data_IF_923254150157
#
_entry.id   IF_923254150157
#
_cell.length_a   1.000
_cell.length_b   1.000
_cell.length_c   1.000
_cell.angle_alpha   90.00
_cell.angle_beta   90.00
_cell.angle_gamma   90.00
#
_symmetry.space_group_name_H-M   'P 1'
#
loop_
_entity.id
_entity.type
_entity.pdbx_description
1 polymer ?
#
# COMPACT_ATOMS: atom_id res chain seq x y z
N UNK A 1 -7.03 3.05 16.58
CA UNK A 1 -6.14 3.61 16.42
C UNK A 1 -5.10 3.96 15.26
N UNK A 2 -4.58 5.10 15.11
CA UNK A 2 -3.69 5.46 14.18
C UNK A 2 -2.42 6.54 14.16
N UNK A 3 -1.64 6.72 13.06
CA UNK A 3 -0.46 7.48 12.76
C UNK A 3 -1.01 8.83 12.10
N UNK A 4 -0.88 9.67 12.92
CA UNK A 4 -0.87 11.22 12.33
C UNK A 4 -0.06 12.52 12.13
N UNK A 5 -0.28 13.05 10.88
CA UNK A 5 0.84 13.73 10.24
C UNK A 5 0.08 15.22 10.49
N UNK A 6 0.52 16.16 11.17
CA UNK A 6 0.64 17.39 10.87
C UNK A 6 1.34 18.17 9.35
N UNK A 7 0.93 18.65 8.73
CA UNK A 7 1.07 18.84 7.27
C UNK A 7 0.92 20.51 7.08
N UNK A 8 2.06 21.54 6.70
CA UNK A 8 1.48 22.86 6.22
C UNK A 8 2.13 23.09 4.72
N UNK A 9 1.08 23.98 3.86
CA UNK A 9 1.22 24.21 2.64
C UNK A 9 2.81 24.43 2.18
N UNK A 10 3.81 23.70 1.01
CA UNK A 10 3.12 23.03 0.25
C UNK A 10 2.97 21.78 0.23
N UNK A 11 2.49 20.74 1.06
CA UNK A 11 2.96 19.63 1.54
C UNK A 11 4.25 19.38 2.59
N UNK A 12 4.34 20.70 3.47
CA UNK A 12 5.79 19.79 4.31
C UNK A 12 5.09 19.15 6.01
N UNK A 13 5.08 18.26 6.22
CA UNK A 13 5.41 17.56 7.64
C UNK A 13 5.85 17.89 8.43
N UNK A 14 5.60 18.21 9.50
CA UNK A 14 6.05 19.37 10.84
C UNK A 14 6.25 18.64 12.25
N UNK A 15 5.07 17.90 12.14
CA UNK A 15 4.53 16.48 13.79
C UNK A 15 4.00 15.48 13.36
N UNK A 16 4.62 14.68 13.45
CA UNK A 16 3.81 13.25 13.31
C UNK A 16 3.73 12.18 15.22
N UNK A 17 2.82 11.79 14.81
CA UNK A 17 2.87 10.88 16.17
C UNK A 17 1.51 10.06 16.12
N UNK A 18 1.22 9.06 16.90
CA UNK A 18 -0.09 8.21 17.61
C UNK A 18 -1.06 9.14 17.95
N UNK A 19 -2.43 8.76 17.38
CA UNK A 19 -3.82 8.86 18.37
C UNK A 19 -4.72 7.34 18.41
N UNK A 20 -5.55 7.59 19.46
CA UNK A 20 -6.72 6.51 19.60
C UNK A 20 -8.07 6.91 19.30
N UNK A 21 -8.75 6.25 18.64
CA UNK A 21 -10.39 6.64 19.05
C UNK A 21 -10.68 6.26 20.25
N UNK A 22 -11.55 7.84 20.32
CA UNK A 22 -12.10 7.83 21.74
C UNK A 22 -13.76 7.59 21.27
N UNK A 23 -14.40 6.59 21.84
CA UNK A 23 -15.80 6.11 21.01
C UNK A 23 -17.11 6.29 21.78
N UNK A 24 -16.56 7.63 23.11
CA UNK A 24 -17.65 8.73 23.90
C UNK A 24 -17.28 9.97 23.02
N UNK A 25 -16.84 10.36 22.26
CA UNK A 25 -16.14 11.59 22.24
C UNK A 25 -16.06 11.39 20.29
N UNK A 26 -16.41 10.12 20.12
CA UNK A 26 -16.31 10.12 18.41
C UNK A 26 -15.06 11.01 18.06
N UNK A 27 -14.12 10.89 18.06
CA UNK A 27 -12.81 11.29 18.01
C UNK A 27 -11.38 11.21 17.99
N UNK A 28 -10.51 11.32 17.16
CA UNK A 28 -9.48 11.11 17.41
C UNK A 28 -8.29 11.71 18.47
N UNK A 29 -8.13 10.89 19.73
CA UNK A 29 -7.07 12.03 20.57
C UNK A 29 -5.47 11.69 20.34
N UNK A 30 -4.97 12.27 20.41
CA UNK A 30 -3.31 12.30 20.60
C UNK A 30 -2.90 11.67 21.42
N UNK A 31 -2.58 10.48 21.23
CA UNK A 31 -2.10 9.89 22.32
C UNK A 31 -0.10 10.09 22.30
N UNK A 32 0.75 10.06 21.51
CA UNK A 32 1.70 10.55 21.32
C UNK A 32 2.40 11.28 20.30
N UNK A 33 3.38 12.13 20.49
CA UNK A 33 4.10 12.87 19.62
C UNK A 33 4.93 11.73 19.22
N UNK A 34 6.10 11.53 17.91
CA UNK A 34 7.20 10.88 17.71
C UNK A 34 8.21 11.75 17.27
N UNK A 35 7.67 12.52 16.52
CA UNK A 35 8.36 13.34 15.96
C UNK A 35 8.22 14.99 15.50
N UNK A 36 8.96 15.78 15.73
CA UNK A 36 8.49 17.68 15.71
C UNK A 36 9.73 17.87 14.36
N UNK A 37 9.63 18.42 13.30
CA UNK A 37 10.61 19.09 13.06
C UNK A 37 11.45 19.83 13.52
N UNK A 38 12.52 19.86 13.40
CA UNK A 38 13.69 20.98 14.04
C UNK A 38 15.00 20.65 13.31
N UNK A 39 15.77 21.68 13.15
CA UNK A 39 17.23 21.43 12.40
C UNK A 39 18.28 20.34 12.78
N UNK A 40 17.76 19.49 13.91
CA UNK A 40 18.51 18.56 14.58
C UNK A 40 17.89 17.33 13.80
N UNK A 41 16.47 17.35 13.57
CA UNK A 41 15.57 16.27 13.10
C UNK A 41 14.73 16.45 12.01
N UNK A 42 15.18 17.06 10.80
CA UNK A 42 14.19 17.45 9.74
C UNK A 42 13.88 16.83 9.21
N UNK A 43 13.71 15.12 9.24
CA UNK A 43 12.89 14.51 8.92
C UNK A 43 12.40 13.38 9.79
N UNK A 44 11.31 13.06 9.83
CA UNK A 44 10.47 11.50 10.94
C UNK A 44 11.43 10.49 10.42
N UNK A 45 11.34 9.87 12.16
CA UNK A 45 11.89 8.55 11.96
C UNK A 45 10.91 7.49 11.13
N UNK A 46 11.24 6.22 10.73
CA UNK A 46 9.89 5.48 10.34
C UNK A 46 8.96 5.54 11.24
N UNK A 47 7.52 5.33 10.21
CA UNK A 47 6.64 5.57 11.56
C UNK A 47 5.81 4.05 10.73
N UNK A 48 4.51 3.60 11.75
CA UNK A 48 3.75 2.84 11.20
C UNK A 48 2.91 3.44 10.37
N UNK A 49 2.99 3.54 9.28
CA UNK A 49 2.18 4.47 8.03
C UNK A 49 2.22 3.33 6.87
N UNK A 50 0.84 3.84 5.84
CA UNK A 50 0.31 3.37 5.01
C UNK A 50 -0.47 2.40 4.84
N UNK A 51 -0.90 0.98 4.85
CA UNK A 51 -2.02 0.13 4.83
C UNK A 51 -1.18 -1.34 5.53
N UNK A 52 -1.80 -1.63 6.74
CA UNK A 52 -1.29 -2.31 7.42
C UNK A 52 -1.79 -3.84 6.65
N UNK A 53 -0.71 -4.88 7.45
CA UNK A 53 -1.26 -6.06 6.91
C UNK A 53 -1.01 -6.99 8.14
N UNK A 54 -1.60 -8.04 8.64
CA UNK A 54 -1.23 -9.03 9.25
C UNK A 54 -0.87 -10.26 9.25
N UNK A 55 0.35 -10.42 9.82
CA UNK A 55 1.36 -11.56 9.32
C UNK A 55 1.52 -12.63 10.79
N UNK A 56 1.18 -14.07 10.58
CA UNK A 56 1.81 -14.97 11.66
C UNK A 56 2.86 -15.32 11.39
N UNK A 57 3.84 -15.43 11.85
CA UNK A 57 5.33 -16.10 11.75
C UNK A 57 5.31 -17.84 12.09
N UNK A 58 6.05 -17.90 11.84
CA UNK A 58 6.36 -20.03 11.62
C UNK A 58 6.40 -20.25 13.54
N UNK A 59 6.89 -19.35 13.92
CA UNK A 59 6.83 -19.77 15.85
C UNK A 59 5.05 -18.96 15.93
N UNK A 60 4.29 -18.50 15.20
CA UNK A 60 3.01 -18.46 15.27
C UNK A 60 2.36 -17.21 15.70
N UNK A 61 3.65 -16.26 15.91
CA UNK A 61 3.51 -15.35 16.60
C UNK A 61 3.00 -13.83 15.42
N UNK A 62 1.97 -13.05 16.37
CA UNK A 62 1.08 -12.06 15.31
C UNK A 62 2.19 -10.97 15.29
N UNK A 63 2.14 -10.62 13.50
CA UNK A 63 2.48 -9.47 13.49
C UNK A 63 1.82 -8.08 12.75
N UNK A 64 2.09 -6.73 12.73
CA UNK A 64 1.77 -5.84 11.97
C UNK A 64 3.15 -5.46 10.99
N UNK A 65 2.81 -5.43 9.35
CA UNK A 65 3.52 -4.95 8.81
C UNK A 65 3.10 -3.90 7.96
N UNK A 66 3.89 -2.63 7.90
CA UNK A 66 3.25 -1.29 7.35
C UNK A 66 4.04 -0.59 6.31
N UNK A 67 3.72 -0.31 5.44
CA UNK A 67 4.20 -0.24 4.21
C UNK A 67 3.08 0.33 3.43
N UNK A 68 3.34 1.11 2.00
CA UNK A 68 3.06 1.31 0.76
C UNK A 68 3.51 1.39 -0.28
N UNK A 69 3.34 0.22 -0.84
CA UNK A 69 2.83 -0.84 -0.65
C UNK A 69 4.19 -1.97 0.28
N UNK A 70 5.19 -2.36 -0.29
CA UNK A 70 5.93 -3.50 0.57
C UNK A 70 5.79 -2.42 1.89
N UNK A 71 6.37 -3.76 2.65
CA UNK A 71 6.43 -3.40 3.91
C UNK A 71 7.61 -2.40 4.12
N UNK A 72 8.28 -2.11 4.92
CA UNK A 72 9.32 -0.90 6.01
C UNK A 72 9.36 -0.65 7.09
N UNK A 73 8.33 -1.23 7.56
CA UNK A 73 8.22 -1.23 9.00
C UNK A 73 7.04 -2.23 9.49
N UNK A 74 7.58 -3.58 10.80
CA UNK A 74 6.84 -4.11 11.59
C UNK A 74 6.87 -4.21 13.51
N UNK A 75 5.88 -4.15 13.70
CA UNK A 75 5.99 -4.62 15.44
C UNK A 75 5.33 -6.02 15.81
N UNK A 76 5.21 -6.11 16.91
CA UNK A 76 4.19 -7.35 17.28
C UNK A 76 2.40 -6.64 17.40
N UNK A 77 1.85 -7.31 16.58
CA UNK A 77 0.03 -6.81 16.85
C UNK A 77 -0.45 -6.70 18.08
N UNK A 78 0.17 -6.02 19.24
CA UNK A 78 -0.12 -5.93 20.43
C UNK A 78 -0.42 -4.04 20.18
N UNK A 79 -1.43 -3.66 21.12
CA UNK A 79 -1.37 -2.08 21.10
C UNK A 79 -0.30 -1.33 21.80
N UNK A 80 0.55 -2.16 23.01
CA UNK A 80 1.87 -1.87 23.54
C UNK A 80 2.98 -2.01 22.65
N UNK A 81 3.47 -2.78 21.45
CA UNK A 81 4.49 -2.54 20.93
C UNK A 81 4.12 -2.09 19.66
N UNK A 82 3.17 -1.50 19.11
CA UNK A 82 2.63 -0.38 18.34
C UNK A 82 2.62 1.18 18.77
N UNK A 83 2.26 1.16 20.18
CA UNK A 83 2.67 2.74 20.91
C UNK A 83 4.06 3.01 21.12
N UNK A 84 4.86 2.02 20.90
CA UNK A 84 6.20 1.94 21.40
C UNK A 84 7.59 1.78 20.19
N UNK A 85 8.23 3.10 19.89
CA UNK A 85 8.85 3.35 18.78
C UNK A 85 10.11 1.98 19.18
N UNK A 86 10.24 2.00 20.28
CA UNK A 86 11.34 1.34 20.68
C UNK A 86 11.30 -0.42 20.11
N UNK A 87 9.62 -0.84 20.15
CA UNK A 87 9.51 -2.37 19.76
C UNK A 87 9.19 -1.50 17.93
N UNK A 88 9.52 -1.22 17.27
CA UNK A 88 9.70 -0.77 15.83
C UNK A 88 10.85 -1.54 15.06
N UNK A 89 10.57 -2.18 14.29
CA UNK A 89 11.54 -2.95 13.40
C UNK A 89 11.75 -2.54 11.79
N UNK A 90 12.35 -2.17 11.12
CA UNK A 90 12.23 -0.92 10.29
C UNK A 90 13.01 -2.29 9.39
N UNK A 91 12.42 -2.15 8.42
CA UNK A 91 12.42 -3.14 7.17
C UNK A 91 13.23 -2.45 5.98
N UNK A 92 13.55 -3.26 4.84
CA UNK A 92 14.00 -2.94 3.65
C UNK A 92 13.53 -3.97 2.47
N UNK A 93 12.32 -3.20 1.84
CA UNK A 93 11.98 -3.96 0.65
C UNK A 93 12.54 -3.71 -0.51
N UNK A 94 11.98 -4.67 -1.07
CA UNK A 94 12.33 -4.55 -2.90
C UNK A 94 12.20 -2.91 -3.72
N UNK A 95 12.78 -1.87 -3.93
CA UNK A 95 12.70 -0.66 -4.75
C UNK A 95 12.34 -0.73 -6.13
N UNK A 96 12.20 -2.22 -6.98
CA UNK A 96 12.13 -2.62 -8.09
C UNK A 96 11.38 -4.16 -8.13
N UNK A 97 10.47 -4.38 -9.01
CA UNK A 97 10.10 -5.46 -9.55
C UNK A 97 10.35 -5.78 -10.81
N UNK A 98 10.60 -7.23 -11.23
CA UNK A 98 10.72 -7.48 -12.66
C UNK A 98 9.30 -7.37 -13.26
N UNK A 99 9.02 -6.77 -14.93
CA UNK A 99 8.19 -6.88 -15.19
C UNK A 99 7.98 -7.85 -15.98
N UNK A 100 7.08 -8.67 -16.25
CA UNK A 100 6.22 -9.86 -16.76
C UNK A 100 6.62 -9.60 -18.41
N UNK A 101 6.77 -8.41 -19.02
CA UNK A 101 6.53 -8.14 -20.16
C UNK A 101 7.39 -9.14 -21.05
N UNK A 102 7.27 -9.23 -22.34
CA UNK A 102 8.72 -9.83 -23.24
C UNK A 102 10.21 -8.47 -22.84
N UNK A 103 10.37 -7.54 -22.35
CA UNK A 103 10.80 -6.27 -22.21
C UNK A 103 12.23 -7.17 -20.58
N UNK A 104 13.04 -7.00 -20.42
CA UNK A 104 14.06 -6.61 -19.14
C UNK A 104 13.47 -5.57 -18.52
N UNK A 105 12.36 -4.86 -18.49
CA UNK A 105 12.21 -3.71 -17.70
C UNK A 105 12.19 -4.07 -16.20
N UNK A 106 12.41 -3.06 -15.84
CA UNK A 106 11.67 -3.12 -14.38
C UNK A 106 10.78 -1.75 -13.64
N UNK A 107 10.14 -2.12 -12.76
CA UNK A 107 8.68 -1.52 -12.18
C UNK A 107 9.12 -1.04 -11.37
N UNK A 108 9.44 0.32 -10.54
CA UNK A 108 9.76 0.98 -9.20
C UNK A 108 7.97 1.17 -8.80
N UNK A 109 7.61 0.59 -7.71
CA UNK A 109 6.53 0.77 -7.31
C UNK A 109 6.49 2.27 -6.09
N UNK A 110 5.47 2.57 -6.23
CA UNK A 110 5.13 4.01 -5.35
C UNK A 110 4.05 3.80 -4.46
N UNK A 111 2.73 3.62 -4.65
CA UNK A 111 1.60 3.37 -3.67
C UNK A 111 1.11 2.38 -3.84
N UNK A 112 0.88 1.33 -3.14
CA UNK A 112 -0.40 0.50 -2.88
C UNK A 112 -0.59 -0.39 -1.73
N UNK A 113 -0.94 -1.62 -2.02
CA UNK A 113 -1.53 -2.71 -0.56
C UNK A 113 -0.93 -3.83 -0.83
N UNK A 114 -0.20 -4.36 -0.23
CA UNK A 114 -0.39 -6.02 -0.02
C UNK A 114 -1.46 -7.09 1.19
N UNK A 115 -1.38 -8.32 0.74
CA UNK A 115 -2.33 -9.14 1.31
C UNK A 115 -2.09 -10.50 1.27
N UNK A 116 -2.55 -11.09 2.20
CA UNK A 116 -2.37 -12.71 1.63
C UNK A 116 -4.16 -13.30 0.93
N UNK A 117 -3.42 -13.74 0.15
CA UNK A 117 -4.82 -14.31 -0.76
C UNK A 117 -4.84 -15.85 -0.72
N UNK A 118 -5.93 -16.10 -0.03
CA UNK A 118 -5.93 -17.61 0.33
C UNK A 118 -6.05 -18.66 -0.92
N UNK A 119 -7.14 -17.94 -2.10
CA UNK A 119 -7.07 -18.92 -3.03
C UNK A 119 -5.75 -19.35 -3.58
N UNK A 120 -4.96 -18.18 -3.79
CA UNK A 120 -3.51 -18.40 -4.23
C UNK A 120 -2.62 -19.41 -3.67
N UNK A 121 -2.72 -19.30 -2.77
CA UNK A 121 -2.02 -19.04 -0.97
C UNK A 121 -0.56 -18.82 -0.91
N UNK A 122 -0.71 -17.40 -1.74
CA UNK A 122 0.61 -16.40 -1.77
C UNK A 122 -0.16 -15.06 -1.00
N UNK A 123 0.98 -14.39 -0.80
CA UNK A 123 1.35 -12.86 -0.63
C UNK A 123 0.95 -12.17 -1.96
N UNK A 124 -0.03 -10.86 -2.34
CA UNK A 124 -0.33 -10.27 -3.38
C UNK A 124 0.00 -8.98 -3.10
N UNK A 125 0.16 -8.34 -4.29
CA UNK A 125 0.50 -6.67 -3.92
C UNK A 125 -0.31 -6.39 -5.04
N UNK A 126 -1.00 -5.05 -5.14
CA UNK A 126 -1.55 -4.34 -6.03
C UNK A 126 -0.48 -2.77 -5.82
N UNK A 127 -0.31 -2.36 -7.00
CA UNK A 127 0.24 -1.09 -6.50
C UNK A 127 0.44 -0.26 -7.87
N UNK A 128 1.17 1.37 -7.86
CA UNK A 128 0.61 2.06 -8.99
C UNK A 128 1.97 2.07 -9.41
N UNK A 129 2.49 2.73 -10.41
CA UNK A 129 4.16 2.54 -10.95
C UNK A 129 4.02 4.21 -10.73
N UNK A 130 5.49 4.09 -10.01
CA UNK A 130 6.44 4.98 -10.06
C UNK A 130 6.50 6.20 -11.39
N UNK A 131 5.83 7.27 -12.31
CA UNK A 131 5.60 8.21 -12.96
C UNK A 131 5.84 6.96 -14.64
N UNK A 132 4.39 6.21 -14.09
CA UNK A 132 4.21 5.44 -15.35
C UNK A 132 4.05 5.94 -17.17
N UNK A 133 3.58 5.57 -17.94
CA UNK A 133 3.20 5.70 -19.40
C UNK A 133 1.70 5.15 -19.37
N UNK A 134 0.33 5.21 -20.03
CA UNK A 134 0.47 6.79 -20.34
C UNK A 134 0.37 7.31 -19.55
N UNK A 135 -0.20 7.25 -18.19
CA UNK A 135 -0.78 7.82 -17.38
C UNK A 135 0.62 7.60 -16.31
N UNK A 136 1.13 9.07 -15.64
CA UNK A 136 2.00 8.94 -14.39
C UNK A 136 1.93 8.50 -13.38
N UNK A 137 0.54 8.10 -12.92
CA UNK A 137 -0.12 7.25 -11.24
C UNK A 137 -1.13 6.71 -11.68
N UNK A 138 -1.65 6.74 -12.78
CA UNK A 138 -2.48 5.87 -13.71
C UNK A 138 -2.18 3.93 -14.22
N UNK A 139 -0.87 3.30 -13.94
CA UNK A 139 -0.57 2.27 -13.97
C UNK A 139 -0.22 1.82 -12.88
N UNK A 140 -1.21 0.60 -12.89
CA UNK A 140 -1.46 -0.29 -11.75
C UNK A 140 -0.51 -1.67 -11.95
N UNK A 141 0.22 -2.33 -11.11
CA UNK A 141 0.49 -3.73 -11.20
C UNK A 141 0.48 -4.72 -10.18
N UNK A 142 0.48 -6.28 -10.27
CA UNK A 142 0.06 -6.89 -9.55
C UNK A 142 1.40 -7.78 -9.38
N UNK A 143 1.51 -8.07 -8.26
CA UNK A 143 2.74 -9.28 -8.43
C UNK A 143 2.42 -10.51 -6.70
N UNK A 144 2.58 -11.57 -7.13
CA UNK A 144 2.81 -12.47 -5.96
C UNK A 144 4.16 -12.65 -5.21
N UNK A 145 4.08 -13.32 -4.09
CA UNK A 145 5.28 -13.48 -3.41
C UNK A 145 4.58 -14.69 -1.93
N UNK A 146 5.64 -15.80 -1.90
CA UNK A 146 5.68 -16.42 -0.58
C UNK A 146 5.75 -15.90 0.48
N UNK A 147 6.24 -14.58 0.90
CA UNK A 147 6.68 -13.81 1.84
C UNK A 147 6.00 -12.65 1.87
N UNK A 148 5.48 -12.30 2.89
CA UNK A 148 5.21 -10.65 2.96
C UNK A 148 6.32 -9.52 2.59
N UNK A 149 7.40 -10.38 2.75
CA UNK A 149 8.67 -9.64 2.46
C UNK A 149 9.65 -10.24 1.48
N UNK A 150 8.87 -10.93 0.58
CA UNK A 150 9.44 -11.08 -1.17
C UNK A 150 10.25 -12.55 -0.43
N UNK A 151 11.00 -12.21 -1.87
CA UNK A 151 10.90 -11.70 -3.31
C UNK A 151 10.08 -11.80 -3.90
N UNK A 152 9.36 -10.51 -4.28
CA UNK A 152 8.00 -10.42 -4.98
C UNK A 152 8.65 -11.24 -6.87
N UNK A 153 7.81 -11.63 -7.01
CA UNK A 153 7.73 -12.00 -8.07
C UNK A 153 7.88 -11.19 -9.60
N UNK A 154 8.07 -11.88 -10.75
CA UNK A 154 7.87 -10.61 -11.66
C UNK A 154 6.39 -9.61 -11.90
N UNK A 155 5.92 -8.55 -12.37
CA UNK A 155 4.84 -7.93 -11.98
C UNK A 155 3.81 -7.85 -13.35
N UNK A 156 2.80 -8.24 -13.23
CA UNK A 156 1.97 -8.05 -14.17
C UNK A 156 1.16 -6.52 -14.54
N UNK A 157 0.78 -6.13 -15.20
CA UNK A 157 0.05 -4.74 -15.65
C UNK A 157 -1.45 -5.32 -15.54
N UNK A 158 -2.16 -5.02 -14.60
CA UNK A 158 -3.63 -5.28 -14.39
C UNK A 158 -4.34 -3.66 -14.97
N UNK A 159 -4.41 -2.71 -14.71
CA UNK A 159 -4.81 -1.36 -15.01
C UNK A 159 -3.68 -0.50 -15.58
N UNK A 160 -4.51 0.39 -16.09
CA UNK A 160 -3.83 1.35 -16.93
C UNK A 160 -5.36 2.68 -17.54
N UNK A 161 -4.82 3.70 -16.91
CA UNK A 161 -5.90 4.93 -17.43
C UNK A 161 -5.19 5.63 -18.17
N UNK A 162 -6.00 6.62 -19.40
CA UNK A 162 -5.16 7.00 -20.35
C UNK A 162 -4.50 8.46 -20.10
N UNK A 163 -5.07 9.56 -19.35
CA UNK A 163 -4.89 10.91 -19.39
C UNK A 163 -5.93 11.04 -17.47
N UNK A 164 -5.62 10.05 -16.78
CA UNK A 164 -6.33 10.34 -14.95
C UNK A 164 -5.49 9.40 -14.68
N UNK A 165 -5.57 9.98 -13.21
CA UNK A 165 -4.51 9.14 -11.99
C UNK A 165 -5.37 8.20 -11.16
N UNK A 166 -5.08 7.04 -10.76
CA UNK A 166 -5.59 6.19 -10.32
C UNK A 166 -4.44 5.67 -9.05
N UNK A 167 -4.46 6.70 -7.51
CA UNK A 167 -3.47 6.44 -6.71
C UNK A 167 -3.88 5.72 -4.97
N UNK A 168 -3.31 5.56 -4.47
CA UNK A 168 -2.91 4.96 -3.22
C UNK A 168 -3.99 3.64 -3.61
N UNK A 169 -3.88 2.33 -4.16
CA UNK A 169 -4.55 1.01 -4.30
C UNK A 169 -4.45 0.64 -3.14
N UNK A 170 -5.71 -0.05 -3.01
CA UNK A 170 -6.34 -0.92 -1.29
C UNK A 170 -6.46 -2.23 -1.74
N UNK A 171 -5.79 -2.94 -1.35
CA UNK A 171 -6.47 -4.46 -1.52
C UNK A 171 -7.55 -4.80 0.00
N UNK A 172 -8.90 -5.49 -1.07
CA UNK A 172 -10.04 -5.72 -0.03
C UNK A 172 -10.47 -6.86 0.15
N UNK A 173 -9.30 -8.30 0.69
CA UNK A 173 -9.70 -9.77 0.98
C UNK A 173 -10.51 -9.83 2.01
N UNK A 174 -11.06 -9.18 2.58
CA UNK A 174 -12.37 -9.44 3.31
C UNK A 174 -13.65 -9.29 2.95
N UNK A 175 -14.01 -8.63 1.14
CA UNK A 175 -14.50 -8.67 0.52
C UNK A 175 -14.93 -9.87 -0.13
N UNK A 176 -14.29 -11.06 -0.50
CA UNK A 176 -14.32 -11.86 -0.87
C UNK A 176 -14.27 -13.81 -0.25
N UNK A 177 -14.82 -14.56 -0.51
CA UNK A 177 -14.36 -15.63 0.18
C UNK A 177 -13.05 -16.67 -0.22
N UNK A 178 -12.46 -17.33 0.71
CA UNK A 178 -11.19 -17.84 0.80
C UNK A 178 -10.73 -18.82 -0.68
N UNK A 179 -11.83 -18.93 -1.10
CA UNK A 179 -11.92 -20.05 -2.49
C UNK A 179 -12.02 -19.10 -3.86
N UNK A 180 -12.42 -17.77 -3.57
CA UNK A 180 -12.44 -17.10 -4.81
C UNK A 180 -11.22 -16.66 -5.68
N UNK A 181 -11.53 -16.83 -6.66
CA UNK A 181 -10.59 -16.17 -7.28
C UNK A 181 -10.68 -14.70 -7.89
N UNK A 182 -11.56 -14.22 -7.19
CA UNK A 182 -11.89 -13.08 -7.18
C UNK A 182 -10.87 -11.91 -6.41
N UNK A 183 -10.06 -10.86 -7.06
CA UNK A 183 -9.52 -10.14 -6.17
C UNK A 183 -10.33 -8.63 -6.19
N UNK A 184 -10.49 -7.90 -5.34
CA UNK A 184 -10.62 -6.81 -5.32
C UNK A 184 -9.84 -5.32 -4.76
N UNK A 185 -9.65 -4.76 -5.33
CA UNK A 185 -8.77 -3.31 -5.11
C UNK A 185 -9.83 -2.21 -5.48
N UNK A 186 -9.74 -1.31 -4.49
CA UNK A 186 -10.29 0.22 -4.73
C UNK A 186 -8.80 1.36 -4.88
N UNK A 187 -8.99 2.82 -5.21
CA UNK A 187 -8.11 3.75 -5.10
C UNK A 187 -8.24 5.11 -5.75
N UNK A 188 -8.06 5.94 -5.61
CA UNK A 188 -8.77 7.25 -5.93
C UNK A 188 -8.59 7.70 -7.72
N UNK A 189 -9.68 7.49 -8.01
CA UNK A 189 -9.68 8.06 -9.51
C UNK A 189 -9.74 9.99 -9.33
N UNK A 190 -8.52 10.33 -10.18
CA UNK A 190 -8.65 11.90 -10.33
C UNK A 190 -8.14 12.74 -11.18
N UNK A 191 -8.66 13.23 -11.98
CA UNK A 191 -7.92 14.41 -12.46
C UNK A 191 -6.69 15.14 -11.93
N UNK A 192 -6.89 14.79 -10.83
CA UNK A 192 -5.18 15.55 -10.42
C UNK A 192 -3.89 15.12 -10.54
N UNK A 193 -2.73 15.83 -11.28
CA UNK A 193 -1.53 15.10 -11.53
C UNK A 193 -1.58 14.34 -13.43
N UNK A 194 -2.73 14.69 -13.62
CA UNK A 194 -2.81 14.22 -14.89
C UNK A 194 -2.32 15.63 -15.76
N UNK A 195 -2.75 15.54 -17.12
CA UNK A 195 -2.43 16.53 -18.22
C UNK A 195 -3.75 17.31 -18.44
N UNK A 196 -4.52 17.71 -17.42
CA UNK A 196 -5.52 18.64 -17.53
C UNK A 196 -6.59 18.03 -18.33
N UNK A 197 -7.03 16.73 -17.53
CA UNK A 197 -8.21 16.15 -18.62
C UNK A 197 -9.22 17.01 -18.27
N UNK A 198 -10.54 16.44 -18.69
CA UNK A 198 -11.91 17.02 -18.14
C UNK A 198 -12.25 15.97 -17.27
N UNK A 199 -12.80 16.64 -15.83
CA UNK A 199 -12.62 15.92 -15.01
C UNK A 199 -14.42 15.17 -15.29
N UNK A 200 -13.97 13.51 -14.60
CA UNK A 200 -15.37 13.11 -15.27
C UNK A 200 -16.25 13.20 -14.09
N UNK A 201 -17.63 13.45 -14.89
CA UNK A 201 -19.23 14.30 -14.46
C UNK A 201 -19.19 13.17 -12.70
N UNK A 202 -19.05 13.60 -11.65
CA UNK A 202 -19.88 12.70 -10.12
C UNK A 202 -18.80 11.63 -9.84
N UNK A 203 -17.49 11.67 -10.93
CA UNK A 203 -16.54 10.82 -10.06
C UNK A 203 -15.14 10.98 -9.80
N UNK A 204 -14.92 12.52 -10.20
CA UNK A 204 -13.67 12.97 -9.83
C UNK A 204 -13.58 12.88 -8.70
N UNK A 205 -12.12 12.38 -7.83
CA UNK A 205 -12.25 12.98 -6.81
C UNK A 205 -12.92 11.68 -5.66
N UNK A 206 -12.84 10.04 -6.27
CA UNK A 206 -13.76 9.06 -5.44
C UNK A 206 -12.88 8.25 -5.49
N UNK A 207 -13.09 6.97 -4.81
CA UNK A 207 -12.93 5.88 -4.59
C UNK A 207 -13.28 4.57 -5.45
N UNK A 208 -12.92 4.32 -6.92
CA UNK A 208 -13.56 3.17 -8.00
C UNK A 208 -12.88 2.16 -7.40
N UNK A 209 -13.70 1.02 -6.87
CA UNK A 209 -13.68 -0.57 -6.79
C UNK A 209 -13.28 -1.29 -8.57
N UNK A 210 -12.22 -1.47 -9.02
CA UNK A 210 -12.06 -2.88 -9.41
C UNK A 210 -12.11 -3.95 -9.19
N UNK A 211 -11.97 -5.05 -9.71
CA UNK A 211 -12.15 -6.63 -10.12
C UNK A 211 -11.25 -7.28 -10.82
N UNK A 212 -10.43 -7.67 -10.19
CA UNK A 212 -9.43 -8.55 -11.40
C UNK A 212 -9.70 -10.09 -10.84
N UNK A 213 -9.77 -11.11 -12.37
CA UNK A 213 -10.01 -12.06 -11.73
C UNK A 213 -8.59 -13.01 -12.05
N UNK A 214 -8.01 -13.57 -11.22
CA UNK A 214 -6.86 -14.75 -10.88
C UNK A 214 -6.64 -15.83 -11.50
N UNK A 215 -7.89 -16.01 -12.22
CA UNK A 215 -7.62 -17.51 -13.19
C UNK A 215 -7.34 -16.97 -14.82
N UNK A 216 -7.52 -15.15 -14.68
CA UNK A 216 -6.50 -14.80 -15.98
C UNK A 216 -5.51 -15.59 -16.59
N UNK A 217 -5.68 -16.07 -18.16
CA UNK A 217 -4.35 -16.60 -18.09
C UNK A 217 -3.24 -15.47 -18.56
N UNK A 218 -3.50 -14.76 -18.31
CA UNK A 218 -2.74 -13.42 -18.16
C UNK A 218 -1.62 -12.81 -17.54
N UNK A 219 -2.21 -13.66 -16.36
CA UNK A 219 -1.53 -13.41 -14.98
C UNK A 219 -0.44 -14.46 -14.79
N UNK A 220 -0.23 -15.78 -15.79
CA UNK A 220 0.88 -16.90 -15.51
C UNK A 220 1.86 -16.51 -14.87
N UNK A 221 2.43 -15.15 -15.82
CA UNK A 221 4.00 -14.91 -15.64
C UNK A 221 4.05 -14.45 -13.87
N UNK A 222 3.24 -13.72 -13.03
CA UNK A 222 3.57 -13.36 -11.98
C UNK A 222 3.29 -14.23 -11.12
N UNK A 223 2.46 -15.59 -11.35
CA UNK A 223 1.99 -17.06 -10.96
C UNK A 223 2.96 -18.09 -11.01
N UNK A 224 4.24 -17.63 -11.70
CA UNK A 224 5.03 -18.60 -12.65
C UNK A 224 6.23 -19.16 -11.15
N UNK A 225 6.06 -19.24 -9.97
CA UNK A 225 6.58 -19.29 -8.78
C UNK A 225 6.36 -19.55 -7.64
#
# INVERSE_FOLDING_TARGET
>A
VATYSKIRPPLEAYESGLCVWNDERREFERLKVIWSKSDDTPKPPPLPEGHPARWKDDAGDEWLLFGNPLPRLRCRATFSAWSAPSQWESLEPQTELQSAGESSDTVKPHSGSIAWNAYRKRWVTVFMQHFGKPSAFGELWYAESDSPFGPWGPAVKVLSHDNYTFYNPRLHPEFTPADSPVLLFEGTYTMQFANKPRPTPRYDYNQILYRLDLDDVKLRPAQAK
#
